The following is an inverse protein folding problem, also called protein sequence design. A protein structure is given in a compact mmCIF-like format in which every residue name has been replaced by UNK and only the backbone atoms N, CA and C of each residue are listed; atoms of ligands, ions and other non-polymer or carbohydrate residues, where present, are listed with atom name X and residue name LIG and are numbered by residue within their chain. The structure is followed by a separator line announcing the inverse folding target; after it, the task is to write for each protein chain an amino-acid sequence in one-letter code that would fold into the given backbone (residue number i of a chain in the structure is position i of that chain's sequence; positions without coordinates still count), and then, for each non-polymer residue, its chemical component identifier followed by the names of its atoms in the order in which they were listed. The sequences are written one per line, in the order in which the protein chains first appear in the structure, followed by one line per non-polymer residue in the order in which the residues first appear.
data_IF_592893110436
#
_entry.id   IF_592893110436
#
_cell.length_a   1.000
_cell.length_b   1.000
_cell.length_c   1.000
_cell.angle_alpha   90.00
_cell.angle_beta   90.00
_cell.angle_gamma   90.00
#
_symmetry.space_group_name_H-M   'P 1'
#
loop_
_entity.id
_entity.type
_entity.pdbx_description
1 polymer ?
#
# COMPACT_ATOMS: atom_id res chain seq x y z
N UNK A 1 39.55 -3.34 0.83
CA UNK A 1 38.64 -3.95 1.68
C UNK A 1 37.54 -3.25 2.28
N UNK A 2 38.06 -1.95 2.61
CA UNK A 2 37.65 -0.86 3.58
C UNK A 2 36.31 -0.50 2.83
N UNK A 3 36.26 -0.49 1.73
CA UNK A 3 35.24 0.35 1.27
C UNK A 3 34.38 -0.81 0.56
N UNK A 4 34.26 -2.09 1.07
CA UNK A 4 33.61 -3.29 0.94
C UNK A 4 32.62 -3.18 2.27
N UNK A 5 33.79 -3.05 3.41
CA UNK A 5 32.66 -2.97 4.71
C UNK A 5 32.28 -1.96 4.97
N UNK A 6 32.30 -0.80 4.71
CA UNK A 6 31.53 0.14 4.98
C UNK A 6 30.36 0.34 3.60
N UNK A 7 29.92 -0.19 2.78
CA UNK A 7 29.04 -0.27 1.71
C UNK A 7 28.18 -1.29 2.36
N UNK A 8 28.67 -2.57 3.21
CA UNK A 8 27.80 -3.61 3.35
C UNK A 8 26.87 -2.73 4.47
N UNK A 9 27.63 -2.10 5.58
CA UNK A 9 27.26 -1.59 6.74
C UNK A 9 25.95 -0.80 6.60
N UNK A 10 26.32 -0.15 5.36
CA UNK A 10 25.39 1.62 4.44
C UNK A 10 23.91 0.56 4.62
N UNK A 11 24.42 -0.65 3.37
CA UNK A 11 23.41 -1.23 2.67
C UNK A 11 22.31 -2.36 4.22
N UNK A 12 23.02 -2.17 4.84
CA UNK A 12 22.40 -3.01 6.60
C UNK A 12 21.39 -1.74 7.19
N UNK A 13 22.26 -0.61 7.05
CA UNK A 13 21.51 0.21 8.22
C UNK A 13 19.96 0.40 6.72
N UNK A 14 20.41 0.85 5.36
CA UNK A 14 19.14 1.09 4.93
C UNK A 14 17.78 0.04 4.71
N UNK A 15 17.93 -1.20 4.83
CA UNK A 15 17.32 -2.44 5.16
C UNK A 15 17.01 -2.37 6.20
N UNK A 16 17.39 -1.77 7.67
CA UNK A 16 16.85 -2.01 9.15
C UNK A 16 15.86 -1.06 8.92
N UNK A 17 16.33 0.68 8.54
CA UNK A 17 15.01 1.53 7.89
C UNK A 17 14.44 1.37 7.42
N UNK A 18 13.95 0.66 6.07
CA UNK A 18 13.10 -0.13 5.29
C UNK A 18 12.56 -1.16 6.01
N UNK A 19 12.58 -1.72 6.87
CA UNK A 19 12.01 -2.52 7.43
C UNK A 19 11.48 -2.37 8.93
N UNK A 20 11.73 -1.35 9.21
CA UNK A 20 11.11 -0.67 10.34
C UNK A 20 9.86 0.45 9.68
N UNK A 21 9.90 1.33 8.61
CA UNK A 21 9.00 2.40 7.94
C UNK A 21 7.96 1.81 7.61
N UNK A 22 8.00 -0.06 6.85
CA UNK A 22 7.27 -0.73 6.00
C UNK A 22 6.61 -1.64 7.14
N UNK A 23 6.50 -1.25 8.61
CA UNK A 23 6.24 -2.36 9.66
C UNK A 23 4.85 -1.77 9.83
N UNK A 24 4.23 -0.58 8.75
CA UNK A 24 2.55 0.07 8.66
C UNK A 24 1.72 -0.75 9.34
N UNK A 25 0.41 0.03 9.54
CA UNK A 25 -0.85 -0.21 10.16
C UNK A 25 -1.26 -1.66 8.56
N UNK A 26 -1.85 -2.62 9.00
CA UNK A 26 -2.57 -3.46 8.06
C UNK A 26 -4.03 -3.14 7.30
N UNK A 27 -3.72 -2.70 6.13
CA UNK A 27 -4.93 -2.33 5.18
C UNK A 27 -5.98 -3.11 5.53
N UNK A 28 -7.27 -2.46 5.19
CA UNK A 28 -8.16 -2.93 5.20
C UNK A 28 -8.43 -3.88 3.84
N UNK A 29 -9.28 -4.90 4.07
CA UNK A 29 -9.67 -5.49 3.13
C UNK A 29 -10.66 -5.30 2.09
N UNK A 30 -10.87 -5.76 0.97
CA UNK A 30 -11.45 -5.79 -0.25
C UNK A 30 -12.92 -6.44 0.69
N UNK A 31 -14.01 -5.65 0.33
CA UNK A 31 -15.50 -6.64 0.41
C UNK A 31 -15.72 -7.24 -0.83
N UNK A 32 -16.36 -8.94 -0.14
CA UNK A 32 -16.69 -9.57 -0.90
C UNK A 32 -18.14 -9.73 -1.58
N UNK A 33 -18.28 -8.47 -2.00
CA UNK A 33 -19.62 -8.14 -2.59
C UNK A 33 -19.65 -8.19 -4.25
N UNK A 34 -20.71 -7.70 -5.01
CA UNK A 34 -20.97 -7.78 -6.36
C UNK A 34 -20.24 -6.31 -6.67
N UNK A 35 -20.65 -5.59 -6.23
CA UNK A 35 -19.89 -4.20 -6.49
C UNK A 35 -18.07 -4.00 -6.41
N UNK A 36 -17.79 -4.85 -5.45
CA UNK A 36 -16.00 -5.28 -5.74
C UNK A 36 -16.06 -6.26 -6.51
N UNK A 37 -16.52 -7.09 -6.65
CA UNK A 37 -15.98 -8.56 -7.08
C UNK A 37 -15.34 -7.85 -8.74
N UNK A 38 -16.62 -6.97 -9.69
CA UNK A 38 -16.80 -6.77 -10.66
C UNK A 38 -15.32 -5.68 -11.05
N UNK A 39 -14.72 -5.09 -10.21
CA UNK A 39 -13.59 -4.27 -10.57
C UNK A 39 -12.32 -4.88 -11.00
N UNK A 40 -11.54 -4.66 -12.19
CA UNK A 40 -10.44 -5.16 -12.31
C UNK A 40 -9.82 -4.49 -12.38
N UNK A 41 -9.44 -3.04 -12.12
CA UNK A 41 -8.63 -1.66 -12.21
C UNK A 41 -8.46 -1.19 -11.26
N UNK A 42 -7.44 -0.60 -10.42
CA UNK A 42 -7.31 0.56 -9.80
C UNK A 42 -7.86 1.98 -10.12
N UNK A 43 -8.01 2.60 -11.44
CA UNK A 43 -8.86 3.59 -11.84
C UNK A 43 -10.39 3.39 -11.70
N UNK A 44 -10.96 2.13 -10.96
CA UNK A 44 -12.43 2.54 -11.43
C UNK A 44 -12.67 1.69 -9.58
N UNK A 45 -11.69 1.76 -9.21
CA UNK A 45 -11.58 1.99 -7.43
C UNK A 45 -11.93 3.43 -7.13
N UNK A 46 -11.11 4.60 -7.54
CA UNK A 46 -11.48 5.74 -7.67
C UNK A 46 -12.89 6.75 -8.04
N UNK A 47 -14.03 5.86 -8.67
CA UNK A 47 -14.87 6.25 -9.09
C UNK A 47 -15.77 6.40 -7.76
N UNK A 48 -15.82 5.44 -6.63
CA UNK A 48 -16.47 5.89 -5.24
C UNK A 48 -15.40 6.56 -4.72
N UNK A 49 -14.07 6.34 -4.24
CA UNK A 49 -12.63 6.35 -3.14
C UNK A 49 -11.94 7.10 -3.37
N UNK A 50 -12.46 8.24 -4.64
CA UNK A 50 -11.57 9.43 -4.76
C UNK A 50 -12.73 10.82 -3.76
N UNK A 51 -11.34 11.78 -3.41
CA UNK A 51 -12.17 12.97 -2.72
C UNK A 51 -13.29 13.43 -3.56
N UNK A 52 -14.11 13.75 -2.64
CA UNK A 52 -15.69 13.96 -2.80
C UNK A 52 -16.23 13.05 -3.68
N UNK A 53 -16.39 11.67 -3.54
CA UNK A 53 -16.94 10.63 -4.45
C UNK A 53 -18.07 10.07 -3.21
N UNK A 54 -18.85 9.09 -3.37
CA UNK A 54 -19.35 8.14 -2.41
C UNK A 54 -18.79 7.77 -1.01
N UNK A 55 -17.98 7.33 -1.22
CA UNK A 55 -16.71 7.04 0.47
C UNK A 55 -15.14 7.20 -0.10
N UNK A 56 -15.11 8.11 0.19
CA UNK A 56 -13.60 8.69 -0.38
C UNK A 56 -12.42 8.21 0.73
N UNK A 57 -11.58 7.70 0.63
CA UNK A 57 -10.74 7.76 1.07
C UNK A 57 -9.95 8.25 2.45
N UNK A 58 -9.41 7.43 3.51
CA UNK A 58 -9.02 8.33 4.69
C UNK A 58 -8.13 9.54 4.51
N UNK A 59 -7.96 10.74 5.27
CA UNK A 59 -7.16 11.72 5.03
C UNK A 59 -5.72 10.54 5.29
N UNK A 60 -5.43 9.94 6.03
CA UNK A 60 -4.44 8.87 6.14
C UNK A 60 -4.00 8.41 5.43
N UNK A 61 -4.59 7.93 4.27
CA UNK A 61 -4.20 7.12 3.17
C UNK A 61 -3.35 7.56 2.84
N UNK A 62 -1.66 6.67 1.94
CA UNK A 62 -0.64 6.99 1.61
C UNK A 62 -1.07 7.65 -0.18
N UNK A 63 -0.26 8.33 0.08
CA UNK A 63 -0.36 8.73 -1.02
C UNK A 63 -0.07 7.86 -2.74
N UNK A 64 -0.80 6.49 -2.53
CA UNK A 64 -0.73 5.44 -3.53
C UNK A 64 -2.07 5.31 -4.21
N UNK A 65 -1.92 5.05 -5.68
CA UNK A 65 -3.07 4.83 -6.27
C UNK A 65 -3.27 3.45 -6.55
N UNK A 66 -1.83 1.99 -6.30
CA UNK A 66 -1.93 0.57 -6.59
C UNK A 66 -3.06 0.01 -5.29
N UNK A 67 -4.02 0.48 -5.54
CA UNK A 67 -4.49 0.08 -3.78
C UNK A 67 -4.85 -1.68 -3.70
N UNK A 68 -4.30 -2.20 -4.92
CA UNK A 68 -4.44 -3.68 -4.88
C UNK A 68 -3.25 -4.48 -4.17
N UNK A 69 -2.38 -3.76 -4.38
CA UNK A 69 -0.68 -4.23 -3.77
C UNK A 69 -1.40 -4.25 -1.92
N UNK A 70 -1.77 -3.58 -1.85
CA UNK A 70 -2.15 -3.31 -0.09
C UNK A 70 -3.12 -4.06 0.30
N UNK A 71 -4.63 -3.64 -0.91
CA UNK A 71 -5.74 -3.78 -0.20
C UNK A 71 -6.20 -5.61 -1.13
N UNK A 72 -5.93 -6.53 -0.41
CA UNK A 72 -6.27 -8.09 -0.64
C UNK A 72 -8.17 -8.05 -0.53
N UNK A 73 -8.83 -8.55 -1.25
CA UNK A 73 -9.91 -9.43 -1.32
C UNK A 73 -10.21 -10.15 0.17
N UNK A 74 -11.44 -9.98 0.42
CA UNK A 74 -11.81 -10.66 1.40
C UNK A 74 -11.98 -12.15 1.67
N UNK A 75 -11.51 -13.24 1.53
CA UNK A 75 -12.01 -14.83 1.52
C UNK A 75 -13.36 -15.02 1.93
#
# INVERSE_FOLDING_TARGET
MKNIFSFIIFAAVVLVILFFVSSGKKPPLIPNDERHKIITTEAACAECHAPGKAAPLKLSHPPKEQCLICHKMKK
#
